data_IF_411099694017
#
_entry.id   IF_411099694017
#
_cell.length_a   1.000
_cell.length_b   1.000
_cell.length_c   1.000
_cell.angle_alpha   90.00
_cell.angle_beta   90.00
_cell.angle_gamma   90.00
#
_symmetry.space_group_name_H-M   'P 1'
#
loop_
_entity.id
_entity.type
_entity.pdbx_description
1 polymer ?
#
# COMPACT_ATOMS: atom_id res chain seq x y z
N UNK A 1 7.90 5.41 6.17
CA UNK A 1 7.27 6.42 7.52
C UNK A 1 5.87 5.76 8.16
N UNK A 2 4.89 5.20 7.11
CA UNK A 2 3.94 5.13 7.24
C UNK A 2 3.36 4.38 8.55
N UNK A 3 4.21 3.18 7.89
CA UNK A 3 4.67 1.57 9.34
C UNK A 3 5.04 2.07 10.94
N UNK A 4 5.54 3.33 11.10
CA UNK A 4 5.89 3.77 12.37
C UNK A 4 5.14 5.19 12.53
N UNK A 5 4.40 5.47 11.67
CA UNK A 5 3.53 7.33 11.97
C UNK A 5 2.74 6.77 13.23
N UNK A 6 2.23 5.53 14.03
CA UNK A 6 1.63 5.37 15.21
C UNK A 6 2.13 5.13 16.42
N UNK A 7 3.59 5.61 16.26
CA UNK A 7 4.86 5.64 16.83
C UNK A 7 5.01 4.35 18.34
N UNK A 8 4.60 4.27 19.15
CA UNK A 8 4.67 2.65 19.84
C UNK A 8 3.12 1.70 19.76
N UNK A 9 2.07 2.58 19.27
CA UNK A 9 1.14 1.58 18.54
C UNK A 9 0.99 1.29 17.38
N UNK A 10 2.85 1.03 16.71
CA UNK A 10 3.08 0.75 15.35
C UNK A 10 3.26 -1.02 15.07
N UNK A 11 3.18 -1.65 14.15
CA UNK A 11 3.48 -2.64 14.53
C UNK A 11 5.21 -2.98 13.75
N UNK A 12 5.55 -1.76 13.71
CA UNK A 12 7.25 -1.83 13.55
C UNK A 12 7.85 -2.08 14.57
N UNK A 13 7.33 -0.97 15.54
CA UNK A 13 7.55 -1.03 16.49
C UNK A 13 7.25 -2.24 17.58
N UNK A 14 6.08 -3.06 17.63
CA UNK A 14 5.46 -4.33 18.14
C UNK A 14 7.25 -5.24 17.77
N UNK A 15 7.18 -5.48 16.54
CA UNK A 15 7.96 -6.17 16.06
C UNK A 15 9.87 -6.11 16.60
N UNK A 16 9.68 -4.84 16.74
CA UNK A 16 11.28 -4.76 17.36
C UNK A 16 11.48 -4.76 19.09
N UNK A 17 10.09 -4.57 19.43
CA UNK A 17 10.23 -4.64 21.18
C UNK A 17 10.26 -6.15 21.26
N UNK A 18 9.85 -7.15 20.47
CA UNK A 18 9.99 -8.88 20.58
C UNK A 18 11.57 -9.58 20.02
N UNK A 19 11.90 -8.40 19.82
CA UNK A 19 13.72 -8.43 18.98
C UNK A 19 13.54 -9.25 17.80
N UNK A 20 12.72 -8.84 16.89
CA UNK A 20 12.82 -8.90 15.67
C UNK A 20 13.72 -7.35 14.61
N UNK A 21 15.01 -7.60 14.11
CA UNK A 21 14.48 -6.57 13.01
C UNK A 21 14.16 -6.16 12.18
N UNK A 22 14.11 -4.78 12.36
CA UNK A 22 12.94 -3.99 11.19
C UNK A 22 13.75 -3.23 10.39
N UNK A 23 13.12 -3.99 8.73
CA UNK A 23 14.09 -3.08 8.00
C UNK A 23 12.23 -2.25 7.23
N UNK A 24 12.40 -1.01 6.83
CA UNK A 24 11.64 -0.50 6.05
C UNK A 24 11.98 0.16 5.34
N UNK A 25 10.96 -0.65 4.03
CA UNK A 25 11.55 -0.06 2.75
C UNK A 25 10.92 1.14 2.27
N UNK A 26 10.95 2.17 1.29
CA UNK A 26 10.66 2.74 0.47
C UNK A 26 10.49 2.72 -1.25
N UNK A 27 9.61 3.14 -1.36
CA UNK A 27 9.49 2.71 -3.20
C UNK A 27 10.43 3.94 -3.79
N UNK A 28 10.28 3.53 -5.12
CA UNK A 28 11.20 4.45 -6.06
C UNK A 28 10.35 5.87 -6.15
N UNK A 29 11.16 6.89 -6.40
CA UNK A 29 10.27 7.88 -6.55
C UNK A 29 9.61 8.39 -5.05
N UNK A 30 10.08 8.15 -3.86
CA UNK A 30 9.57 8.66 -2.78
C UNK A 30 10.24 9.92 -2.14
N UNK A 31 11.34 9.94 -3.10
CA UNK A 31 12.37 11.55 -2.38
C UNK A 31 12.98 11.63 -4.03
N UNK A 32 12.93 13.03 -4.12
CA UNK A 32 13.56 13.46 -5.14
C UNK A 32 15.56 13.22 -5.20
N UNK A 33 16.34 12.72 -6.36
CA UNK A 33 17.39 13.06 -6.16
C UNK A 33 17.85 11.13 -5.99
N UNK A 34 16.91 10.19 -5.96
CA UNK A 34 16.98 8.68 -5.86
C UNK A 34 18.06 7.78 -6.68
N UNK A 35 18.41 9.08 -8.06
CA UNK A 35 18.75 8.59 -9.14
C UNK A 35 19.60 8.33 -9.45
N UNK A 36 20.66 6.74 -9.52
CA UNK A 36 22.65 7.21 -10.03
C UNK A 36 22.94 8.67 -11.49
N UNK A 37 21.36 8.48 -12.03
CA UNK A 37 21.91 9.17 -13.57
C UNK A 37 20.86 10.08 -13.95
N UNK A 38 19.97 10.28 -13.80
CA UNK A 38 18.73 11.32 -14.10
C UNK A 38 18.27 11.69 -12.55
N UNK A 39 17.40 13.28 -12.71
CA UNK A 39 17.05 13.59 -11.72
C UNK A 39 15.51 13.89 -11.83
N UNK A 40 15.47 14.48 -10.97
CA UNK A 40 13.73 14.28 -11.11
C UNK A 40 12.83 15.00 -11.80
N UNK A 41 13.54 16.16 -12.74
CA UNK A 41 13.35 16.86 -13.50
C UNK A 41 12.98 16.06 -14.78
N UNK A 42 13.40 14.94 -14.68
CA UNK A 42 13.55 14.29 -16.06
C UNK A 42 12.05 13.47 -15.91
N UNK A 43 11.60 13.03 -17.43
CA UNK A 43 10.16 12.34 -17.54
C UNK A 43 10.60 10.44 -17.07
N UNK A 44 12.32 10.30 -17.69
CA UNK A 44 12.80 9.35 -17.64
C UNK A 44 12.59 8.79 -16.18
N UNK A 45 13.00 9.85 -15.00
CA UNK A 45 13.13 9.46 -13.82
C UNK A 45 11.89 9.13 -12.84
N UNK A 46 10.58 9.35 -13.82
CA UNK A 46 9.40 9.04 -13.41
C UNK A 46 8.68 7.91 -14.14
N UNK A 47 9.28 7.26 -15.20
CA UNK A 47 9.06 6.05 -15.97
C UNK A 47 8.54 4.99 -15.08
N UNK A 48 7.81 4.75 -14.33
CA UNK A 48 7.98 3.66 -13.48
C UNK A 48 6.75 3.46 -13.08
N UNK A 49 6.11 2.09 -12.52
CA UNK A 49 4.68 1.16 -12.36
C UNK A 49 4.92 0.11 -11.15
N UNK A 50 3.65 0.29 -10.66
CA UNK A 50 3.57 -0.96 -9.43
C UNK A 50 4.43 -1.94 -9.89
N UNK A 51 4.66 -2.38 -10.91
CA UNK A 51 5.57 -3.82 -11.78
C UNK A 51 6.96 -3.59 -11.34
N UNK A 52 7.31 -2.46 -12.01
CA UNK A 52 8.56 -2.07 -11.41
C UNK A 52 9.52 -1.66 -9.95
N UNK A 53 8.18 -1.79 -9.08
CA UNK A 53 8.23 -1.18 -7.91
C UNK A 53 8.73 -2.57 -6.86
N UNK A 54 7.39 -3.48 -7.60
CA UNK A 54 7.96 -4.75 -7.25
C UNK A 54 8.87 -5.48 -7.07
N UNK A 55 9.85 -5.15 -8.38
CA UNK A 55 11.26 -5.42 -8.66
C UNK A 55 12.13 -4.57 -6.95
N UNK A 56 11.77 -3.74 -6.94
CA UNK A 56 12.34 -2.73 -5.78
C UNK A 56 12.66 -3.81 -4.52
N UNK A 57 11.58 -4.70 -4.10
CA UNK A 57 11.53 -5.40 -2.95
C UNK A 57 12.58 -6.34 -2.93
N UNK A 58 12.65 -6.60 -4.53
CA UNK A 58 13.65 -7.64 -4.69
C UNK A 58 15.24 -7.23 -4.36
N UNK A 59 15.52 -5.96 -5.13
CA UNK A 59 16.63 -5.36 -5.15
C UNK A 59 16.58 -4.91 -3.51
N UNK A 60 16.17 -5.03 -2.59
CA UNK A 60 16.25 -4.36 -1.26
C UNK A 60 16.28 -5.98 -0.32
N UNK A 61 15.83 -6.62 -0.71
CA UNK A 61 16.30 -8.01 -0.10
C UNK A 61 17.24 -8.27 -0.34
N UNK A 62 18.10 -8.35 -1.74
CA UNK A 62 19.10 -9.03 -2.12
C UNK A 62 20.16 -8.10 -1.26
N UNK A 63 19.99 -6.52 -0.66
CA UNK A 63 21.11 -5.88 -0.04
C UNK A 63 20.70 -6.18 1.73
N UNK A 64 19.86 -6.57 1.96
CA UNK A 64 20.06 -6.95 3.24
C UNK A 64 20.53 -8.37 3.59
N UNK A 65 20.65 -9.22 2.35
CA UNK A 65 20.86 -10.59 2.62
C UNK A 65 21.01 -11.97 3.78
N UNK A 66 19.30 -12.07 3.97
CA UNK A 66 19.08 -12.70 5.05
C UNK A 66 17.30 -12.99 5.00
N UNK A 67 17.32 -14.14 5.54
CA UNK A 67 15.79 -14.46 5.42
C UNK A 67 14.41 -13.60 5.97
N UNK A 68 13.82 -13.21 5.25
CA UNK A 68 12.94 -11.95 5.43
C UNK A 68 11.40 -12.31 5.66
N UNK A 69 10.38 -11.84 6.33
CA UNK A 69 9.56 -11.82 6.43
C UNK A 69 8.73 -10.28 5.99
N UNK A 70 8.14 -10.44 4.84
CA UNK A 70 7.44 -9.14 3.85
C UNK A 70 6.18 -9.12 4.32
N UNK A 71 6.27 -7.95 4.62
CA UNK A 71 4.88 -7.18 5.11
C UNK A 71 4.64 -5.85 4.12
N UNK A 72 3.56 -5.63 3.57
CA UNK A 72 2.72 -4.77 2.56
C UNK A 72 1.83 -4.44 2.83
N UNK A 73 1.41 -3.35 2.76
CA UNK A 73 0.35 -2.27 2.92
C UNK A 73 -0.53 -2.11 1.78
N UNK A 74 -1.48 -2.34 1.52
CA UNK A 74 -1.96 -1.61 0.55
C UNK A 74 -0.94 -1.78 -1.35
N UNK A 75 -0.41 -0.80 -2.44
CA UNK A 75 0.49 -0.99 -2.86
C UNK A 75 0.98 -1.63 -2.74
N UNK A 76 1.56 -1.88 -1.85
CA UNK A 76 2.54 -2.96 -0.82
C UNK A 76 2.46 -4.40 -1.04
N UNK A 77 0.85 -4.36 -0.77
CA UNK A 77 0.59 -5.92 -1.18
C UNK A 77 0.46 -6.31 -2.68
N UNK A 78 0.25 -5.21 -3.64
CA UNK A 78 0.04 -5.33 -4.46
C UNK A 78 1.25 -5.95 -4.98
N UNK A 79 2.38 -5.38 -4.68
CA UNK A 79 3.64 -5.56 -5.04
C UNK A 79 3.96 -6.95 -4.82
N UNK A 80 3.77 -7.30 -3.51
CA UNK A 80 4.39 -8.88 -3.35
C UNK A 80 3.39 -9.42 -4.16
N UNK A 81 2.06 -9.41 -4.53
CA UNK A 81 1.26 -10.55 -5.35
C UNK A 81 1.88 -10.80 -6.56
N UNK A 82 2.23 -9.16 -7.10
CA UNK A 82 2.49 -9.34 -8.05
C UNK A 82 3.80 -10.06 -8.57
N UNK A 83 5.22 -10.31 -7.12
CA UNK A 83 6.37 -10.88 -7.48
C UNK A 83 5.73 -12.28 -7.40
N UNK A 84 5.00 -12.33 -6.71
CA UNK A 84 4.25 -14.19 -6.71
C UNK A 84 3.95 -14.61 -7.60
N UNK A 85 3.21 -14.03 -8.61
CA UNK A 85 2.34 -14.18 -9.84
C UNK A 85 3.39 -14.41 -10.71
N UNK A 86 4.29 -13.66 -10.92
CA UNK A 86 5.32 -13.50 -11.86
C UNK A 86 6.76 -14.66 -11.45
N UNK A 87 5.95 -15.41 -10.34
CA UNK A 87 7.78 -16.32 -9.31
C UNK A 87 9.03 -15.56 -9.52
N UNK A 88 8.77 -14.21 -9.77
CA UNK A 88 9.81 -13.62 -8.85
C UNK A 88 10.50 -13.56 -7.60
N UNK A 89 9.48 -13.79 -6.51
CA UNK A 89 9.42 -14.50 -4.68
C UNK A 89 10.44 -15.17 -4.99
N UNK A 90 11.73 -15.06 -4.24
CA UNK A 90 12.42 -16.36 -3.54
C UNK A 90 12.02 -16.40 -2.53
N UNK A 91 11.51 -17.66 -2.46
CA UNK A 91 11.30 -18.58 -0.98
C UNK A 91 12.14 -18.82 -0.27
N UNK A 92 13.56 -19.00 -0.69
CA UNK A 92 14.76 -19.13 0.09
C UNK A 92 15.16 -17.75 0.89
N UNK A 93 14.74 -16.56 -0.04
CA UNK A 93 14.86 -15.38 0.84
C UNK A 93 13.69 -14.36 1.90
N UNK A 94 12.71 -15.18 1.14
CA UNK A 94 11.65 -14.93 1.74
C UNK A 94 10.48 -15.81 2.41
N UNK A 95 10.32 -16.22 3.51
CA UNK A 95 9.66 -16.91 4.62
C UNK A 95 8.45 -16.93 5.53
N UNK A 96 7.77 -15.87 4.87
CA UNK A 96 6.37 -15.32 5.42
C UNK A 96 5.87 -14.11 4.68
N UNK A 97 4.60 -13.85 4.48
CA UNK A 97 4.08 -13.39 3.67
C UNK A 97 2.85 -12.12 4.82
N UNK A 98 3.24 -10.89 5.20
CA UNK A 98 1.95 -10.32 5.63
C UNK A 98 1.38 -9.24 4.47
N UNK A 99 -0.24 -9.21 4.51
CA UNK A 99 -0.66 -8.30 3.75
C UNK A 99 -1.96 -7.79 4.50
N UNK A 100 -1.56 -6.36 4.22
CA UNK A 100 -2.75 -5.36 5.26
C UNK A 100 -3.51 -4.49 4.20
N UNK A 101 -4.52 -4.99 4.16
CA UNK A 101 -5.74 -4.28 3.22
C UNK A 101 -5.27 -4.69 1.77
N UNK A 102 -5.34 -6.06 1.45
CA UNK A 102 -4.60 -6.73 0.26
C UNK A 102 -5.44 -6.10 -1.04
N UNK A 103 -4.25 -5.25 -1.77
CA UNK A 103 -4.97 -4.78 -3.00
C UNK A 103 -5.19 -5.61 -4.48
N UNK A 104 -5.59 -6.93 -4.21
CA UNK A 104 -5.97 -7.61 -5.55
C UNK A 104 -6.94 -7.53 -5.87
N UNK A 105 -8.11 -7.64 -5.37
CA UNK A 105 -9.16 -6.88 -6.44
C UNK A 105 -9.56 -5.38 -5.84
N UNK A 106 -10.36 -4.39 -6.98
CA UNK A 106 -10.51 -3.65 -6.74
C UNK A 106 -12.12 -2.86 -6.08
N UNK A 107 -11.94 -2.44 -4.83
CA UNK A 107 -13.52 -2.27 -3.86
C UNK A 107 -14.11 -1.25 -4.82
N UNK A 108 -15.60 -0.82 -4.20
CA UNK A 108 -16.61 -0.38 -4.81
C UNK A 108 -16.73 1.17 -4.92
N UNK A 109 -15.57 1.52 -3.94
CA UNK A 109 -14.86 3.36 -4.09
C UNK A 109 -14.89 3.73 -5.77
N UNK A 110 -13.87 2.89 -6.33
CA UNK A 110 -13.46 2.87 -7.82
C UNK A 110 -14.95 3.16 -9.03
N UNK A 111 -15.97 2.67 -8.74
CA UNK A 111 -17.27 3.00 -8.98
C UNK A 111 -18.20 4.29 -8.72
N UNK A 112 -17.95 4.26 -7.20
CA UNK A 112 -19.10 5.23 -6.57
C UNK A 112 -18.32 6.59 -6.06
N UNK A 113 -17.12 6.54 -6.02
CA UNK A 113 -16.49 8.12 -5.59
C UNK A 113 -16.64 8.81 -7.46
N UNK A 114 -17.10 10.19 -7.22
CA UNK A 114 -16.75 11.08 -8.44
C UNK A 114 -15.60 11.52 -8.90
N UNK A 115 -14.37 11.84 -7.74
CA UNK A 115 -13.10 11.62 -8.23
C UNK A 115 -12.65 10.37 -8.87
N UNK A 116 -12.80 9.42 -8.10
CA UNK A 116 -12.46 8.43 -9.60
C UNK A 116 -12.69 7.72 -10.28
N UNK A 117 -13.67 8.32 -10.83
CA UNK A 117 -15.04 8.38 -12.04
C UNK A 117 -14.02 9.38 -12.89
N UNK A 118 -13.71 10.52 -12.11
CA UNK A 118 -12.90 11.39 -12.96
C UNK A 118 -11.35 11.28 -13.56
N UNK A 119 -10.93 10.74 -12.60
CA UNK A 119 -9.40 9.95 -13.39
C UNK A 119 -9.91 9.14 -14.11
N UNK A 120 -10.93 8.16 -14.12
CA UNK A 120 -10.74 6.82 -15.33
C UNK A 120 -11.12 7.59 -16.31
N UNK A 121 -12.13 8.44 -16.53
CA UNK A 121 -12.91 9.29 -18.05
C UNK A 121 -11.61 9.63 -18.38
N UNK A 122 -10.39 11.16 -17.69
CA UNK A 122 -9.45 11.26 -18.06
C UNK A 122 -8.35 10.28 -18.68
N UNK A 123 -8.47 9.13 -17.48
CA UNK A 123 -7.87 7.97 -18.62
C UNK A 123 -7.73 7.36 -19.95
N UNK A 124 -9.18 7.27 -19.84
CA UNK A 124 -9.73 6.60 -21.47
C UNK A 124 -9.32 7.55 -22.37
N UNK A 125 -8.60 8.42 -22.36
CA UNK A 125 -7.65 8.97 -23.14
C UNK A 125 -6.36 9.63 -22.44
N UNK A 126 -5.85 8.94 -23.29
CA UNK A 126 -4.28 9.06 -22.90
C UNK A 126 -3.61 10.30 -22.49
N UNK A 127 -4.25 11.38 -24.49
CA UNK A 127 -3.52 12.33 -24.70
C UNK A 127 -4.39 13.68 -23.58
N UNK A 128 -5.63 13.31 -23.24
CA UNK A 128 -6.01 14.12 -22.50
C UNK A 128 -5.10 14.21 -20.87
N UNK A 129 -5.34 12.86 -20.57
CA UNK A 129 -4.06 12.58 -19.41
C UNK A 129 -3.13 13.05 -19.25
N UNK A 130 -2.63 12.78 -20.09
CA UNK A 130 -1.02 13.39 -20.18
C UNK A 130 -0.85 14.96 -20.10
N UNK A 131 -2.12 15.40 -21.01
CA UNK A 131 -2.30 16.90 -20.99
C UNK A 131 -2.36 17.46 -19.61
N UNK A 132 -3.51 17.03 -18.44
CA UNK A 132 -3.59 17.23 -17.46
C UNK A 132 -2.44 17.04 -15.95
N UNK A 133 -2.12 15.76 -16.27
CA UNK A 133 -1.06 15.22 -15.35
C UNK A 133 0.51 15.85 -15.83
N UNK A 134 1.08 15.68 -17.19
CA UNK A 134 2.20 15.38 -17.30
C UNK A 134 2.61 13.76 -17.47
N UNK A 135 4.28 13.80 -17.18
CA UNK A 135 4.37 12.61 -18.07
C UNK A 135 5.84 12.47 -16.89
N UNK A 136 5.39 12.89 -15.91
CA UNK A 136 6.65 13.18 -14.68
C UNK A 136 5.97 12.65 -13.73
N UNK A 137 5.93 13.04 -11.81
CA UNK A 137 5.20 12.71 -10.64
C UNK A 137 3.81 13.70 -11.02
N UNK A 138 3.20 12.68 -10.34
CA UNK A 138 1.56 12.53 -10.22
C UNK A 138 1.39 13.61 -9.02
N UNK A 139 0.87 14.92 -9.93
CA UNK A 139 -0.31 16.14 -8.76
C UNK A 139 1.32 16.89 -8.08
N UNK A 140 2.76 17.37 -8.41
CA UNK A 140 3.71 17.35 -8.22
C UNK A 140 3.65 18.53 -6.79
N UNK A 141 2.90 19.20 -7.35
CA UNK A 141 1.31 20.90 -6.59
C UNK A 141 1.68 20.38 -5.19
N UNK A 142 1.00 19.07 -4.85
CA UNK A 142 1.00 18.68 -3.87
C UNK A 142 2.02 18.60 -2.81
N UNK A 143 2.93 18.16 -3.02
CA UNK A 143 4.12 17.98 -1.99
C UNK A 143 4.73 19.19 -2.11
N UNK A 144 4.54 20.15 -2.92
CA UNK A 144 5.07 21.54 -2.84
C UNK A 144 4.13 22.24 -1.20
N UNK A 145 2.70 22.33 -1.70
CA UNK A 145 1.69 22.65 -0.41
C UNK A 145 1.78 22.24 0.75
N UNK A 146 2.77 20.40 0.98
CA UNK A 146 2.88 19.99 1.96
C UNK A 146 4.19 20.38 2.71
N UNK A 147 5.24 20.98 1.70
CA UNK A 147 6.68 21.36 2.08
C UNK A 147 5.69 22.83 2.81
N UNK A 148 4.68 23.55 2.61
CA UNK A 148 4.45 24.65 2.93
C UNK A 148 3.51 24.62 4.50
N UNK A 149 2.93 23.89 4.36
CA UNK A 149 1.34 23.48 5.07
C UNK A 149 1.48 22.79 6.11
N UNK A 150 2.68 21.83 6.45
CA UNK A 150 2.49 20.27 6.99
C UNK A 150 2.41 20.99 8.51
N UNK A 151 3.40 22.12 8.42
CA UNK A 151 3.27 22.55 10.14
C UNK A 151 2.61 23.43 10.68
N UNK A 152 1.47 23.90 10.04
CA UNK A 152 0.36 24.97 10.38
C UNK A 152 -0.57 24.34 11.21
N UNK A 153 -1.24 24.59 12.24
CA UNK A 153 -2.10 24.05 13.16
C UNK A 153 -3.40 24.04 12.22
N UNK A 154 -4.36 24.02 11.13
CA UNK A 154 -5.16 24.04 10.32
C UNK A 154 -4.56 22.26 9.46
N UNK A 155 -3.68 22.04 9.28
CA UNK A 155 -3.24 21.21 8.22
C UNK A 155 -3.60 19.33 8.32
N UNK A 156 -3.41 19.13 9.52
CA UNK A 156 -4.55 17.99 9.94
C UNK A 156 -6.07 17.64 10.09
N UNK A 157 -6.71 18.72 10.06
CA UNK A 157 -8.09 19.09 10.04
C UNK A 157 -8.25 18.64 8.53
N UNK A 158 -7.72 19.72 7.47
CA UNK A 158 -7.74 19.91 6.41
C UNK A 158 -7.47 18.46 5.41
N UNK A 159 -6.32 18.30 5.73
CA UNK A 159 -5.93 16.85 5.40
C UNK A 159 -7.33 15.54 5.89
N UNK A 160 -7.20 15.54 6.89
CA UNK A 160 -9.05 14.90 7.52
C UNK A 160 -9.60 14.91 6.67
N UNK A 161 -10.50 15.99 5.93
CA UNK A 161 -11.24 17.01 5.21
C UNK A 161 -11.35 16.18 3.96
N UNK A 162 -10.06 16.24 3.06
CA UNK A 162 -9.88 15.44 2.09
C UNK A 162 -10.21 13.92 1.84
N UNK A 163 -9.31 13.42 2.58
CA UNK A 163 -9.53 12.03 2.96
C UNK A 163 -11.03 11.72 2.90
N UNK A 164 -11.93 12.27 4.46
CA UNK A 164 -13.29 11.77 4.54
C UNK A 164 -13.67 12.20 3.07
N UNK A 165 -13.98 13.21 2.50
CA UNK A 165 -14.64 13.58 1.27
C UNK A 165 -14.34 12.35 0.28
N UNK A 166 -13.17 11.83 -0.13
CA UNK A 166 -12.23 11.27 -0.95
C UNK A 166 -13.27 9.55 -1.05
N UNK A 167 -12.47 9.68 0.00
CA UNK A 167 -13.05 7.66 0.81
C UNK A 167 -13.89 7.65 1.89
N UNK A 168 -14.69 8.51 2.17
CA UNK A 168 -15.62 8.40 3.68
C UNK A 168 -15.42 7.92 5.09
N UNK A 169 -13.56 7.79 5.12
CA UNK A 169 -13.26 7.26 6.51
C UNK A 169 -13.59 8.28 7.25
N UNK A 170 -13.44 7.93 8.58
CA UNK A 170 -13.79 8.12 10.12
C UNK A 170 -12.51 7.97 10.36
N UNK A 171 -12.09 9.31 11.84
CA UNK A 171 -10.91 8.81 12.73
C UNK A 171 -11.32 8.47 13.66
N UNK A 172 -12.51 7.46 14.08
CA UNK A 172 -12.95 7.22 15.30
C UNK A 172 -12.11 6.04 16.30
N UNK A 173 -11.16 5.57 15.75
CA UNK A 173 -10.27 3.90 15.93
C UNK A 173 -8.73 5.39 16.34
N UNK A 174 -8.49 6.28 15.49
CA UNK A 174 -7.42 6.77 15.88
C UNK A 174 -6.68 7.36 16.79
N UNK A 175 -5.82 7.22 17.20
CA UNK A 175 -4.98 8.05 18.52
C UNK A 175 -4.54 9.68 18.16
N UNK A 176 -5.75 10.43 18.73
CA UNK A 176 -5.60 11.83 18.48
C UNK A 176 -3.96 12.71 18.04
N UNK A 177 -2.85 12.07 18.76
CA UNK A 177 -1.73 12.28 18.99
C UNK A 177 -0.90 12.16 18.08
N UNK A 178 -1.50 10.99 17.38
CA UNK A 178 -0.45 10.22 16.06
C UNK A 178 -0.98 11.22 14.86
N UNK A 179 -2.38 11.73 14.93
CA UNK A 179 -2.77 11.70 13.73
C UNK A 179 -2.25 13.18 12.84
N UNK A 180 -1.92 13.57 13.78
CA UNK A 180 -0.96 14.81 13.26
C UNK A 180 0.58 14.33 12.26
N UNK A 181 0.99 13.13 13.11
CA UNK A 181 2.04 12.83 11.99
C UNK A 181 2.05 11.73 11.14
N UNK A 182 0.95 11.25 11.25
CA UNK A 182 0.24 10.43 10.05
C UNK A 182 0.17 11.33 9.12
N UNK A 183 -0.69 12.55 9.20
CA UNK A 183 -0.93 13.24 8.03
C UNK A 183 0.34 14.50 7.81
N UNK A 184 1.46 14.44 8.47
CA UNK A 184 2.82 15.33 8.10
C UNK A 184 3.77 14.02 7.27
N UNK A 185 3.32 12.80 7.63
CA UNK A 185 4.05 11.52 6.76
C UNK A 185 3.58 11.26 5.22
N UNK A 186 2.08 11.96 4.93
CA UNK A 186 1.14 11.79 3.57
C UNK A 186 0.76 13.22 3.07
N UNK A 187 1.14 12.93 1.74
CA UNK A 187 1.13 12.61 1.08
C UNK A 187 2.75 12.77 0.49
N UNK A 188 3.28 11.50 -0.57
CA UNK A 188 4.47 11.49 -1.14
C UNK A 188 4.26 11.46 -2.39
N UNK A 189 5.84 11.61 -2.90
CA UNK A 189 5.61 11.15 -4.01
C UNK A 189 5.37 10.02 -5.23
N UNK A 190 4.70 9.67 -5.86
CA UNK A 190 4.19 8.95 -7.17
C UNK A 190 4.21 9.35 -8.42
N UNK A 191 4.69 8.39 -9.49
CA UNK A 191 4.43 9.30 -11.07
C UNK A 191 3.19 8.95 -11.77
N UNK A 192 2.86 9.60 -12.54
CA UNK A 192 1.60 9.22 -13.58
C UNK A 192 1.55 8.26 -14.17
N UNK A 193 2.50 7.08 -14.25
CA UNK A 193 2.41 6.05 -14.78
C UNK A 193 2.47 4.73 -13.83
N UNK A 194 2.03 5.03 -12.80
CA UNK A 194 2.02 4.87 -11.44
C UNK A 194 0.60 4.47 -11.33
N UNK A 195 0.06 5.42 -11.06
CA UNK A 195 -1.38 6.47 -11.43
C UNK A 195 -2.49 5.28 -12.62
N UNK A 196 -1.80 5.44 -14.08
CA UNK A 196 -1.96 5.14 -14.86
C UNK A 196 -2.22 3.37 -15.06
N UNK A 197 -1.52 3.19 -14.24
CA UNK A 197 -1.37 1.01 -14.09
C UNK A 197 -2.35 1.12 -13.01
N UNK A 198 -2.68 1.91 -12.20
CA UNK A 198 -3.84 1.39 -11.37
C UNK A 198 -5.12 1.57 -11.47
N UNK A 199 -5.21 2.69 -12.94
CA UNK A 199 -6.65 2.82 -13.06
C UNK A 199 -6.81 1.96 -14.34
N UNK A 200 -5.42 1.47 -15.52
CA UNK A 200 -6.23 0.59 -16.23
C UNK A 200 -6.47 -0.71 -15.98
N UNK A 201 -5.98 -1.54 -14.89
CA UNK A 201 -5.70 -2.83 -14.47
C UNK A 201 -6.56 -3.04 -12.94
N UNK A 202 -6.46 -1.96 -11.97
CA UNK A 202 -7.40 -2.54 -10.72
C UNK A 202 -8.58 -1.61 -11.23
N UNK A 203 -9.46 -2.30 -11.15
CA UNK A 203 -10.86 -2.16 -11.92
C UNK A 203 -11.50 -3.03 -10.50
N UNK A 204 -12.90 -1.83 -10.35
CA UNK A 204 -14.30 -2.36 -9.35
C UNK A 204 -14.50 -4.20 -9.61
N UNK A 205 -14.04 -4.92 -7.93
CA UNK A 205 -14.33 -6.46 -8.87
C UNK A 205 -13.57 -6.97 -9.65
N UNK A 206 -12.21 -6.40 -10.37
CA UNK A 206 -11.87 -7.22 -10.75
C UNK A 206 -10.39 -7.56 -10.50
N UNK A 207 -9.44 -8.58 -10.36
CA UNK A 207 -7.72 -8.74 -10.14
C UNK A 207 -7.32 -7.78 -11.34
N UNK A 208 -6.21 -7.50 -11.15
CA UNK A 208 -5.19 -7.12 -11.82
C UNK A 208 -4.46 -8.29 -12.00
N UNK A 209 -4.62 -9.26 -11.16
CA UNK A 209 -3.74 -10.92 -11.89
C UNK A 209 -5.07 -11.54 -12.58
N UNK A 210 -4.19 -12.23 -13.11
CA UNK A 210 -5.10 -13.24 -14.06
C UNK A 210 -5.80 -14.41 -13.35
N UNK A 211 -6.97 -14.44 -13.18
CA UNK A 211 -7.89 -15.51 -12.32
C UNK A 211 -7.26 -16.75 -12.49
N UNK A 212 -7.40 -16.94 -14.04
CA UNK A 212 -7.30 -18.10 -15.05
C UNK A 212 -5.40 -18.91 -13.99
N UNK A 213 -4.81 -18.35 -13.29
CA UNK A 213 -3.25 -18.12 -13.56
C UNK A 213 -3.30 -19.01 -11.48
N UNK A 214 -3.32 -19.75 -11.31
CA UNK A 214 -3.31 -20.15 -9.61
C UNK A 214 -1.94 -19.54 -9.32
N UNK A 215 -1.94 -19.32 -7.94
CA UNK A 215 -0.68 -18.79 -7.15
C UNK A 215 0.26 -20.17 -7.27
N UNK A 216 1.60 -20.06 -7.31
CA UNK A 216 2.62 -20.81 -6.99
C UNK A 216 2.40 -21.93 -6.50
N UNK A 217 2.06 -23.47 -6.49
CA UNK A 217 2.10 -24.24 -5.20
C UNK A 217 3.15 -24.47 -4.24
N UNK A 218 4.24 -24.18 -4.43
CA UNK A 218 5.62 -23.45 -3.49
C UNK A 218 5.55 -22.52 -3.09
N UNK A 219 4.75 -21.95 -2.27
CA UNK A 219 5.19 -20.13 -1.93
C UNK A 219 5.28 -20.14 -0.04
N UNK A 220 5.94 -18.97 0.17
CA UNK A 220 5.85 -18.73 1.57
C UNK A 220 4.35 -19.02 1.98
N UNK A 221 4.12 -18.63 3.18
CA UNK A 221 2.39 -18.69 3.52
C UNK A 221 2.01 -17.35 3.72
N UNK A 222 0.93 -16.83 3.82
CA UNK A 222 0.34 -15.88 4.05
C UNK A 222 -0.72 -15.22 4.97
N UNK A 223 -0.34 -14.61 5.58
CA UNK A 223 -1.15 -13.88 6.69
C UNK A 223 -1.88 -12.56 6.61
N UNK A 224 -3.76 -12.24 6.31
CA UNK A 224 -3.82 -11.14 6.03
C UNK A 224 -4.27 -10.10 6.92
N UNK A 225 -4.51 -9.32 6.88
CA UNK A 225 -5.71 -8.10 8.17
C UNK A 225 -6.38 -7.49 6.54
N UNK A 226 -7.64 -7.50 6.90
CA UNK A 226 -8.68 -7.19 6.21
C UNK A 226 -9.79 -6.15 6.95
N UNK A 227 -10.32 -5.67 6.60
CA UNK A 227 -11.30 -4.50 7.13
C UNK A 227 -12.70 -3.81 6.59
N UNK A 228 -13.81 -4.24 7.09
CA UNK A 228 -15.33 -4.81 6.73
C UNK A 228 -15.77 -3.25 6.03
N UNK A 229 -15.04 -2.32 6.45
CA UNK A 229 -15.50 -0.88 5.59
C UNK A 229 -13.98 -0.12 4.80
N UNK A 230 -13.16 -1.22 4.69
CA UNK A 230 -12.59 -1.21 3.40
C UNK A 230 -13.20 -0.82 1.81
N UNK A 231 -13.39 0.45 1.51
CA UNK A 231 -13.88 0.18 -0.02
C UNK A 231 -12.90 0.62 -1.04
N UNK A 232 -11.80 0.52 -0.87
CA UNK A 232 -10.81 0.82 -2.07
C UNK A 232 -10.30 -0.78 -2.35
N UNK A 233 -10.59 -1.42 -1.42
CA UNK A 233 -9.92 -3.16 -2.26
C UNK A 233 -11.17 -4.03 -1.93
N UNK A 234 -11.59 -4.83 -2.43
CA UNK A 234 -12.35 -6.06 -2.73
C UNK A 234 -12.38 -7.25 -1.67
N UNK A 235 -12.57 -7.07 -0.03
CA UNK A 235 -11.74 -8.33 0.58
C UNK A 235 -12.67 -9.19 0.50
N UNK A 236 -13.93 -9.78 -0.48
CA UNK A 236 -14.24 -11.09 0.25
C UNK A 236 -14.20 -11.59 -1.31
N UNK A 237 -13.57 -11.19 -2.25
CA UNK A 237 -13.30 -11.48 -3.89
C UNK A 237 -12.19 -11.72 -3.22
N UNK A 238 -11.03 -11.35 -2.99
CA UNK A 238 -9.66 -11.28 -1.93
C UNK A 238 -9.52 -12.62 -1.44
N UNK A 239 -10.67 -12.96 -0.11
CA UNK A 239 -10.59 -13.99 0.48
C UNK A 239 -11.27 -15.49 -0.07
N UNK A 240 -12.25 -15.01 -0.90
CA UNK A 240 -12.79 -15.98 -1.93
C UNK A 240 -11.54 -17.08 -2.47
N UNK A 241 -10.65 -15.95 -3.38
CA UNK A 241 -10.04 -16.46 -3.60
C UNK A 241 -8.56 -17.29 -3.40
N UNK A 242 -8.02 -16.76 -2.42
CA UNK A 242 -7.16 -17.09 -1.27
C UNK A 242 -7.73 -18.31 -0.27
N UNK A 243 -9.08 -18.70 -0.45
CA UNK A 243 -9.86 -19.79 0.60
C UNK A 243 -9.28 -21.11 -0.46
N UNK A 244 -10.26 -20.75 -2.21
CA UNK A 244 -10.36 -21.67 -3.03
C UNK A 244 -8.77 -22.67 -3.54
N UNK A 245 -7.68 -21.37 -3.61
CA UNK A 245 -5.90 -21.73 -3.98
C UNK A 245 -5.37 -22.10 -2.63
N UNK A 246 -5.92 -22.18 -1.43
CA UNK A 246 -5.12 -22.95 -0.18
C UNK A 246 -4.23 -21.92 0.04
N UNK A 247 -3.85 -20.73 -0.38
CA UNK A 247 -2.50 -20.29 0.00
C UNK A 247 -2.40 -19.22 1.09
N UNK A 248 -3.60 -19.46 2.05
CA UNK A 248 -4.01 -18.33 3.47
C UNK A 248 -3.73 -18.82 4.01
N UNK A 249 -2.79 -18.81 5.16
CA UNK A 249 -2.77 -19.31 6.42
C UNK A 249 -4.10 -19.22 7.77
N UNK A 250 -3.78 -17.47 7.69
CA UNK A 250 -4.53 -17.32 8.64
C UNK A 250 -4.96 -15.39 8.21
N UNK A 251 -5.88 -15.21 8.31
CA UNK A 251 -6.93 -13.83 8.08
C UNK A 251 -7.62 -13.20 9.42
N UNK A 252 -7.08 -12.37 9.71
CA UNK A 252 -8.07 -11.44 10.75
C UNK A 252 -8.85 -10.05 10.22
N UNK A 253 -9.95 -10.37 10.51
CA UNK A 253 -11.19 -9.77 9.91
C UNK A 253 -11.58 -8.41 11.17
N UNK A 254 -11.71 -7.35 10.82
CA UNK A 254 -12.02 -6.57 11.80
C UNK A 254 -13.20 -5.56 10.54
N UNK A 255 -14.48 -5.88 11.36
CA UNK A 255 -15.61 -5.25 10.56
C UNK A 255 -15.51 -3.86 10.95
N UNK A 256 -15.19 -3.01 11.49
CA UNK A 256 -14.92 -1.31 11.94
C UNK A 256 -13.81 -1.09 10.68
N UNK A 257 -12.47 -1.93 10.60
CA UNK A 257 -11.82 -1.00 9.61
C UNK A 257 -11.81 -0.61 8.45
N UNK A 258 -11.06 0.28 8.14
CA UNK A 258 -10.97 1.18 6.56
C UNK A 258 -9.97 1.25 6.54
N UNK A 259 -9.02 1.42 5.06
CA UNK A 259 -8.01 1.12 4.51
C UNK A 259 -6.83 1.03 5.19
N UNK A 260 -7.47 2.34 6.06
CA UNK A 260 -6.11 2.72 6.82
C UNK A 260 -5.86 2.69 8.22
N UNK A 261 -6.77 1.45 8.73
CA UNK A 261 -7.23 0.88 10.22
C UNK A 261 -5.51 -0.13 10.10
N UNK A 262 -5.78 -0.92 9.55
CA UNK A 262 -4.44 -1.94 9.04
C UNK A 262 -3.31 -1.28 9.92
N UNK A 263 -3.42 -0.18 9.93
CA UNK A 263 -1.76 0.67 10.01
C UNK A 263 -2.26 1.69 11.25
N UNK A 264 -3.18 2.45 11.40
CA UNK A 264 -3.20 3.84 12.15
C UNK A 264 -4.49 3.64 13.61
N UNK A 265 -5.19 2.16 13.39
CA UNK A 265 -5.96 2.14 14.44
C UNK A 265 -5.39 1.85 15.45
N UNK A 266 -5.96 2.40 17.54
CA UNK A 266 -4.94 2.05 18.28
C UNK A 266 -5.31 1.33 19.17
N UNK A 267 -6.12 0.23 18.15
CA UNK A 267 -6.55 -1.40 18.61
C UNK A 267 -5.70 -2.09 17.93
N UNK A 268 -5.16 -1.50 16.74
CA UNK A 268 -4.23 -2.94 15.94
C UNK A 268 -3.44 -3.95 16.75
N UNK A 269 -2.48 -3.48 17.67
CA UNK A 269 -1.78 -4.37 18.03
C UNK A 269 -2.28 -5.09 19.37
N UNK A 270 -3.57 -4.93 19.89
CA UNK A 270 -4.48 -5.83 20.68
C UNK A 270 -4.81 -7.00 19.77
N UNK A 271 -5.31 -6.22 18.35
CA UNK A 271 -6.09 -7.39 17.13
C UNK A 271 -5.34 -8.09 16.91
N UNK A 272 -4.13 -7.81 16.40
CA UNK A 272 -3.52 -8.09 15.21
C UNK A 272 -1.89 -8.83 15.84
N UNK A 273 -1.74 -8.22 17.11
CA UNK A 273 0.25 -8.65 17.33
C UNK A 273 0.31 -9.93 18.41
N UNK A 274 -0.56 -10.69 18.92
CA UNK A 274 0.08 -11.63 19.34
C UNK A 274 0.38 -12.79 18.17
N UNK A 275 -1.10 -12.67 17.47
CA UNK A 275 -1.24 -13.82 15.98
C UNK A 275 -0.14 -13.82 15.14
N UNK A 276 0.23 -12.33 14.38
CA UNK A 276 0.88 -11.50 14.20
C UNK A 276 2.47 -12.34 14.43
N UNK A 277 2.97 -12.61 15.78
CA UNK A 277 4.24 -12.67 16.02
C UNK A 277 4.27 -14.30 16.28
N UNK A 278 3.24 -14.71 16.53
CA UNK A 278 2.82 -16.56 16.58
C UNK A 278 3.49 -16.84 15.13
N UNK A 279 2.97 -16.27 14.36
CA UNK A 279 2.59 -16.88 12.61
C UNK A 279 4.15 -16.22 12.08
N UNK A 280 5.07 -15.88 12.71
CA UNK A 280 6.52 -15.30 12.30
C UNK A 280 7.59 -16.43 13.30
N UNK A 281 7.00 -17.04 14.39
CA UNK A 281 7.65 -17.99 14.86
C UNK A 281 7.42 -19.52 13.90
N UNK A 282 6.73 -19.63 13.94
CA UNK A 282 6.54 -20.91 13.00
C UNK A 282 7.05 -21.02 12.24
#
# INVERSE_FOLDING_TARGET
MAFLSAGYDSLAYLLLKNGHTVYLGNNRGGSVDDHLRENSLSSFYWNFTVTDMALDIVAMAQYIDSPLALMGHSQGTAQILHLLHNNWLDKDTFKRLILLAPALYGGEILEKSIFFKLLHTLNCNGKIFTFFFGRSAFMPILMVLHRWTKSLPGYTTASYMVFHALFHWNDRLWNASCKRVHFQASPVYTSVRCIKWWLDEFKCNCSFIDERVPFPAEMPPIFAVTGGKDTIVNNRLFMNRMQREGVLLENIHRDEYSHLDVLWSRDLLDVVGTRLLAFLEE
#
